data_IF_884075412054
#
_entry.id   IF_884075412054
#
_cell.length_a   1.000
_cell.length_b   1.000
_cell.length_c   1.000
_cell.angle_alpha   90.00
_cell.angle_beta   90.00
_cell.angle_gamma   90.00
#
_symmetry.space_group_name_H-M   'P 1'
#
loop_
_entity.id
_entity.type
_entity.pdbx_description
1 polymer ?
#
# COMPACT_ATOMS: atom_id res chain seq x y z
N UNK A 1 4.94 -36.86 -13.69
CA UNK A 1 3.08 -36.50 -14.03
C UNK A 1 2.57 -34.90 -13.30
N UNK A 2 2.70 -35.04 -11.92
CA UNK A 2 2.68 -33.78 -10.94
C UNK A 2 3.78 -33.08 -10.90
N UNK A 3 4.64 -33.21 -11.02
CA UNK A 3 6.40 -32.63 -11.01
C UNK A 3 5.87 -31.66 -12.36
N UNK A 4 6.10 -32.05 -13.46
CA UNK A 4 5.78 -31.90 -14.72
C UNK A 4 4.55 -30.73 -14.92
N UNK A 5 3.64 -30.85 -14.18
CA UNK A 5 2.40 -29.82 -14.38
C UNK A 5 2.49 -29.19 -13.72
N UNK A 6 3.39 -29.25 -12.70
CA UNK A 6 3.38 -27.71 -11.06
C UNK A 6 4.67 -27.02 -12.14
N UNK A 7 5.43 -27.56 -13.14
CA UNK A 7 6.54 -26.59 -13.70
C UNK A 7 5.90 -26.20 -14.58
N UNK A 8 4.92 -26.70 -15.66
CA UNK A 8 4.34 -26.38 -16.59
C UNK A 8 3.30 -24.70 -15.81
N UNK A 9 2.51 -25.08 -14.84
CA UNK A 9 1.80 -24.48 -14.16
C UNK A 9 2.76 -23.20 -13.60
N UNK A 10 3.73 -22.75 -13.10
CA UNK A 10 4.87 -22.14 -13.04
C UNK A 10 5.44 -21.37 -14.01
N UNK A 11 5.77 -21.95 -15.22
CA UNK A 11 5.93 -21.22 -16.44
C UNK A 11 4.81 -20.24 -16.73
N UNK A 12 3.65 -20.87 -17.00
CA UNK A 12 2.51 -20.50 -17.09
C UNK A 12 2.34 -18.69 -15.78
N UNK A 13 2.51 -19.54 -15.23
CA UNK A 13 2.58 -17.80 -13.82
C UNK A 13 3.91 -17.37 -14.33
N UNK A 14 5.00 -17.11 -14.73
CA UNK A 14 6.12 -16.86 -15.27
C UNK A 14 5.85 -15.76 -16.37
N UNK A 15 4.86 -16.14 -17.27
CA UNK A 15 4.49 -15.74 -18.42
C UNK A 15 3.61 -14.77 -18.30
N UNK A 16 2.88 -14.63 -17.39
CA UNK A 16 1.61 -13.74 -16.83
C UNK A 16 2.79 -12.15 -16.72
N UNK A 17 2.25 -11.76 -17.69
CA UNK A 17 2.31 -10.06 -16.82
C UNK A 17 0.75 -9.06 -16.39
N UNK A 18 1.10 -8.57 -15.25
CA UNK A 18 0.17 -7.37 -15.34
C UNK A 18 0.40 -6.56 -16.20
N UNK A 19 -1.13 -5.72 -16.73
CA UNK A 19 -1.03 -5.15 -18.13
C UNK A 19 -1.00 -3.46 -17.49
N UNK A 20 -1.20 -3.26 -16.32
CA UNK A 20 -1.21 -2.16 -15.33
C UNK A 20 -0.34 -2.37 -14.32
N UNK A 21 0.10 -0.99 -13.31
CA UNK A 21 0.80 -1.26 -11.77
C UNK A 21 0.16 -1.95 -11.41
N UNK A 22 0.44 -3.15 -10.75
CA UNK A 22 -0.24 -4.20 -10.52
C UNK A 22 -0.14 -3.81 -8.35
N UNK A 23 0.39 -3.09 -7.96
CA UNK A 23 1.02 -2.21 -6.35
C UNK A 23 -0.60 -0.95 -6.77
N UNK A 24 -0.72 -0.55 -7.87
CA UNK A 24 -2.04 0.41 -7.47
C UNK A 24 -3.03 -0.06 -7.07
N UNK A 25 -2.94 -0.30 -5.45
CA UNK A 25 -4.07 -0.94 -4.52
C UNK A 25 -5.22 0.17 -4.58
N UNK A 26 -4.88 1.33 -4.34
CA UNK A 26 -5.73 2.59 -4.15
C UNK A 26 -6.55 3.12 -5.39
N UNK A 27 -5.85 2.99 -7.01
CA UNK A 27 -6.54 3.58 -8.24
C UNK A 27 -6.86 1.95 -8.50
N UNK A 28 -7.45 1.19 -8.46
CA UNK A 28 -7.38 -0.22 -8.46
C UNK A 28 -8.48 -0.69 -9.67
N UNK A 29 -7.59 -1.18 -10.56
CA UNK A 29 -8.25 -1.40 -12.08
C UNK A 29 -8.27 -3.20 -11.78
N UNK A 30 -9.48 -3.61 -12.40
CA UNK A 30 -9.33 -5.09 -12.70
C UNK A 30 -8.54 -5.67 -14.02
N UNK A 31 -7.33 -7.08 -13.44
CA UNK A 31 -6.74 -7.58 -14.72
C UNK A 31 -7.08 -8.37 -14.72
N UNK A 32 -6.96 -8.90 -16.72
CA UNK A 32 -7.15 -10.51 -17.12
C UNK A 32 -6.22 -11.19 -16.42
N UNK A 33 -5.01 -10.67 -16.13
CA UNK A 33 -3.79 -11.56 -15.21
C UNK A 33 -4.47 -12.08 -14.04
N UNK A 34 -5.64 -10.98 -13.37
CA UNK A 34 -5.87 -11.91 -11.84
C UNK A 34 -6.68 -12.71 -12.48
N UNK A 35 -7.74 -13.52 -13.28
CA UNK A 35 -8.36 -14.57 -13.60
C UNK A 35 -7.27 -15.51 -14.01
N UNK A 36 -6.28 -15.01 -14.74
CA UNK A 36 -5.27 -16.63 -15.37
C UNK A 36 -4.50 -16.82 -13.66
N UNK A 37 -4.39 -16.21 -13.33
CA UNK A 37 -3.33 -16.57 -11.62
C UNK A 37 -3.91 -17.46 -10.85
N UNK A 38 -5.38 -16.61 -10.89
CA UNK A 38 -6.77 -17.37 -9.70
C UNK A 38 -6.77 -18.85 -10.22
N UNK A 39 -6.80 -19.24 -11.71
CA UNK A 39 -7.06 -20.66 -12.54
C UNK A 39 -5.86 -21.73 -12.16
N UNK A 40 -4.62 -21.13 -12.08
CA UNK A 40 -3.45 -21.37 -11.63
C UNK A 40 -3.32 -22.14 -10.24
N UNK A 41 -3.30 -21.02 -9.18
CA UNK A 41 -4.14 -21.34 -7.68
C UNK A 41 -5.11 -22.63 -7.12
N UNK A 42 -5.90 -22.45 -7.90
CA UNK A 42 -6.98 -23.49 -8.08
C UNK A 42 -6.78 -24.68 -8.11
N UNK A 43 -5.56 -24.65 -9.16
CA UNK A 43 -5.40 -25.95 -10.20
C UNK A 43 -3.76 -26.61 -9.18
N UNK A 44 -3.47 -25.83 -9.07
CA UNK A 44 -2.40 -26.13 -7.71
C UNK A 44 -3.41 -26.43 -6.52
N UNK A 45 -4.38 -26.13 -5.67
CA UNK A 45 -4.91 -26.52 -4.76
C UNK A 45 -5.97 -27.78 -4.91
N UNK A 46 -6.15 -28.11 -5.80
CA UNK A 46 -6.71 -29.10 -6.37
C UNK A 46 -6.01 -30.33 -6.85
N UNK A 47 -4.55 -30.36 -6.87
CA UNK A 47 -3.57 -31.15 -6.51
C UNK A 47 -3.13 -31.67 -5.12
N UNK A 48 -3.58 -31.27 -4.01
CA UNK A 48 -3.76 -30.89 -2.82
C UNK A 48 -2.75 -30.59 -2.15
N UNK A 49 -2.09 -31.25 -1.09
CA UNK A 49 -0.68 -31.02 -0.21
C UNK A 49 0.19 -31.08 -1.07
N UNK A 50 0.45 -32.19 -1.47
CA UNK A 50 1.62 -32.23 -2.37
C UNK A 50 1.48 -31.85 -3.57
N UNK A 51 0.81 -31.16 -4.31
CA UNK A 51 0.88 -29.85 -5.40
C UNK A 51 1.40 -29.17 -4.48
N UNK A 52 0.73 -28.27 -3.39
CA UNK A 52 1.22 -27.14 -3.15
C UNK A 52 2.73 -27.24 -2.57
N UNK A 53 3.09 -28.51 -1.66
CA UNK A 53 4.74 -28.30 -1.49
C UNK A 53 5.53 -27.94 -2.59
N UNK A 54 5.39 -29.05 -3.57
CA UNK A 54 5.49 -28.49 -5.05
C UNK A 54 5.91 -27.43 -5.88
N UNK A 55 5.18 -26.67 -5.84
CA UNK A 55 4.95 -25.61 -6.29
C UNK A 55 5.69 -24.41 -5.42
N UNK A 56 5.23 -24.22 -3.94
CA UNK A 56 5.87 -23.74 -2.89
C UNK A 56 7.74 -23.72 -3.65
N UNK A 57 8.37 -25.24 -3.52
CA UNK A 57 9.46 -25.62 -3.57
C UNK A 57 10.33 -25.11 -5.25
N UNK A 58 10.10 -24.45 -5.92
CA UNK A 58 9.89 -23.88 -6.63
C UNK A 58 10.74 -22.24 -6.95
N UNK A 59 11.45 -21.72 -7.79
CA UNK A 59 12.18 -20.84 -7.25
C UNK A 59 11.39 -19.80 -6.73
N UNK A 60 11.56 -18.91 -6.30
CA UNK A 60 10.98 -17.84 -5.76
C UNK A 60 10.78 -16.70 -6.62
N UNK A 61 11.82 -16.34 -7.21
CA UNK A 61 11.37 -15.35 -8.23
C UNK A 61 10.34 -15.41 -8.99
N UNK A 62 10.17 -17.11 -9.81
CA UNK A 62 8.61 -17.35 -10.35
C UNK A 62 7.46 -17.67 -9.37
N UNK A 63 7.73 -17.08 -8.65
CA UNK A 63 6.03 -16.90 -7.31
C UNK A 63 5.83 -16.02 -6.81
N UNK A 64 6.80 -14.55 -6.91
CA UNK A 64 6.29 -13.61 -6.49
C UNK A 64 5.24 -12.31 -6.61
N UNK A 65 4.94 -12.80 -8.18
CA UNK A 65 3.01 -12.53 -8.44
C UNK A 65 2.35 -12.88 -7.98
N UNK A 66 2.42 -14.25 -6.82
CA UNK A 66 1.68 -14.67 -6.02
C UNK A 66 1.07 -13.40 -4.78
N UNK A 67 2.35 -13.32 -4.27
CA UNK A 67 1.78 -12.32 -3.76
C UNK A 67 1.08 -11.28 -3.73
N UNK A 68 1.54 -10.73 -5.03
CA UNK A 68 0.90 -9.42 -5.31
C UNK A 68 -0.76 -10.09 -5.81
N UNK A 69 -0.77 -10.86 -6.15
CA UNK A 69 -2.58 -11.47 -6.67
C UNK A 69 -3.09 -11.52 -5.52
N UNK A 70 -2.57 -12.00 -4.36
CA UNK A 70 -3.50 -12.18 -2.91
C UNK A 70 -3.72 -10.68 -2.13
N UNK A 71 -3.11 -9.73 -3.02
CA UNK A 71 -3.23 -8.31 -2.25
C UNK A 71 -4.30 -7.58 -3.22
N UNK A 72 -4.42 -7.67 -4.74
CA UNK A 72 -5.20 -7.34 -6.16
C UNK A 72 -6.76 -8.49 -5.43
N UNK A 73 -6.73 -9.69 -4.81
CA UNK A 73 -7.45 -10.15 -4.70
C UNK A 73 -8.89 -10.21 -3.69
N UNK A 74 -7.88 -9.37 -2.60
CA UNK A 74 -8.26 -8.95 -0.80
C UNK A 74 -9.16 -7.69 -1.74
N UNK A 75 -7.90 -6.82 -2.00
CA UNK A 75 -9.26 -5.59 -2.24
C UNK A 75 -10.64 -6.26 -3.63
N UNK A 76 -10.39 -6.83 -4.59
CA UNK A 76 -11.25 -7.31 -4.97
C UNK A 76 -12.47 -8.05 -4.37
N UNK A 77 -12.14 -8.40 -3.56
CA UNK A 77 -13.12 -9.40 -2.61
C UNK A 77 -14.22 -8.07 -2.10
N UNK A 78 -13.57 -7.36 -1.06
CA UNK A 78 -14.02 -5.62 -0.65
C UNK A 78 -15.22 -5.25 -1.54
N UNK A 79 -14.71 -4.83 -3.02
CA UNK A 79 -15.58 -4.24 -4.13
C UNK A 79 -16.28 -5.03 -4.39
N UNK A 80 -16.20 -6.03 -4.79
CA UNK A 80 -17.23 -7.02 -5.60
C UNK A 80 -18.63 -7.72 -4.27
N UNK A 81 -18.20 -7.36 -2.42
CA UNK A 81 -18.34 -8.32 -1.84
C UNK A 81 -18.44 -10.06 -2.18
N UNK A 82 -17.38 -10.31 -2.07
CA UNK A 82 -17.51 -11.99 -2.60
C UNK A 82 -16.44 -12.77 -1.96
N UNK A 83 -17.49 -13.07 -0.64
CA UNK A 83 -16.21 -14.48 -0.10
C UNK A 83 -15.60 -15.01 -0.59
N UNK A 84 -16.63 -15.70 -2.14
CA UNK A 84 -14.87 -16.76 -2.68
C UNK A 84 -13.99 -15.98 -3.12
N UNK A 85 -13.68 -14.57 -3.52
CA UNK A 85 -12.44 -13.94 -3.94
C UNK A 85 -11.56 -14.26 -2.83
N UNK A 86 -12.16 -13.42 -1.20
CA UNK A 86 -11.63 -13.38 0.18
C UNK A 86 -10.88 -14.63 0.52
N UNK A 87 -11.69 -16.16 -0.58
CA UNK A 87 -11.27 -17.26 0.02
C UNK A 87 -9.81 -17.73 -1.21
N UNK A 88 -9.86 -16.76 -2.61
CA UNK A 88 -9.11 -17.40 -3.39
C UNK A 88 -7.92 -16.29 -2.90
N UNK A 89 -7.79 -15.44 -2.36
CA UNK A 89 -6.44 -14.50 -2.03
C UNK A 89 -6.05 -15.27 -0.29
N UNK A 90 -7.24 -15.78 0.15
CA UNK A 90 -6.09 -16.81 1.12
C UNK A 90 -5.60 -18.18 0.86
N UNK A 91 -6.01 -18.62 -0.24
CA UNK A 91 -5.42 -19.53 -0.67
C UNK A 91 -4.15 -19.38 -1.45
N UNK A 92 -3.85 -18.24 -2.00
CA UNK A 92 -2.77 -17.69 -2.70
C UNK A 92 -1.94 -17.23 -1.68
N UNK A 93 -2.53 -16.43 -0.44
CA UNK A 93 -1.59 -16.31 0.88
C UNK A 93 -0.82 -17.29 1.12
N UNK A 94 -1.27 -18.79 1.06
CA UNK A 94 -0.97 -20.33 1.87
C UNK A 94 -0.29 -20.68 1.01
N UNK A 95 -0.04 -20.26 -0.60
CA UNK A 95 1.06 -20.90 -1.51
C UNK A 95 2.25 -19.90 -2.09
N UNK A 96 2.42 -18.67 -0.83
CA UNK A 96 3.74 -18.20 -0.69
C UNK A 96 5.03 -18.78 -0.59
N UNK A 97 6.07 -19.07 -1.07
CA UNK A 97 7.05 -19.84 -0.57
C UNK A 97 7.27 -19.09 0.80
N UNK A 98 7.58 -18.42 0.75
CA UNK A 98 8.71 -17.25 2.05
C UNK A 98 7.53 -16.80 3.26
N UNK A 99 7.52 -17.64 4.05
CA UNK A 99 6.78 -16.78 5.32
C UNK A 99 6.92 -15.77 5.59
N UNK A 100 7.98 -15.11 5.68
CA UNK A 100 8.33 -13.55 6.01
C UNK A 100 7.48 -12.68 4.84
N UNK A 101 7.32 -12.46 3.83
CA UNK A 101 7.05 -11.85 2.26
C UNK A 101 5.54 -11.98 2.37
N UNK A 102 4.97 -12.73 3.08
CA UNK A 102 3.58 -12.78 3.25
C UNK A 102 2.91 -11.73 4.61
N UNK A 103 2.23 -10.50 3.84
CA UNK A 103 1.98 -9.53 4.86
C UNK A 103 1.09 -9.92 5.80
N UNK A 104 1.10 -10.40 7.09
CA UNK A 104 0.56 -10.78 8.12
C UNK A 104 -0.30 -9.88 8.78
N UNK A 105 0.51 -8.89 9.08
CA UNK A 105 -0.59 -7.75 10.24
C UNK A 105 -1.06 -6.62 8.92
N UNK A 106 -1.05 -6.88 7.91
CA UNK A 106 -1.75 -5.79 6.63
C UNK A 106 -2.89 -6.75 5.92
N UNK A 107 -2.50 -6.86 4.93
CA UNK A 107 -3.37 -7.77 3.84
C UNK A 107 -4.16 -8.89 4.36
N UNK A 108 -3.19 -10.02 4.77
CA UNK A 108 -3.93 -11.38 5.24
C UNK A 108 -4.74 -11.00 6.37
N UNK A 109 -4.68 -10.22 7.51
CA UNK A 109 -5.55 -9.52 8.12
C UNK A 109 -6.92 -8.74 7.88
N UNK A 110 -6.56 -8.48 6.70
CA UNK A 110 -7.53 -7.29 5.99
C UNK A 110 -8.29 -8.30 5.16
N UNK A 111 -7.77 -9.28 4.41
CA UNK A 111 -8.31 -10.61 3.82
C UNK A 111 -9.58 -11.36 4.60
N UNK A 112 -9.13 -11.73 5.72
CA UNK A 112 -9.66 -12.22 7.05
C UNK A 112 -10.73 -11.43 7.49
N UNK A 113 -10.42 -10.24 7.92
CA UNK A 113 -11.58 -9.07 8.15
C UNK A 113 -12.83 -9.09 7.16
N UNK A 114 -12.17 -8.83 5.54
CA UNK A 114 -13.37 -8.78 4.83
C UNK A 114 -14.02 -10.25 4.66
N UNK A 115 -13.25 -11.51 4.76
CA UNK A 115 -14.03 -12.65 4.68
C UNK A 115 -14.86 -13.39 5.56
N UNK A 116 -14.83 -12.64 6.91
CA UNK A 116 -15.40 -12.30 8.15
C UNK A 116 -16.89 -11.80 8.20
N UNK A 117 -16.54 -10.09 7.61
CA UNK A 117 -18.10 -9.27 7.30
C UNK A 117 -18.80 -9.53 6.41
N UNK A 118 -18.25 -10.62 5.24
CA UNK A 118 -18.59 -11.65 4.23
C UNK A 118 -19.70 -12.72 4.82
N UNK A 119 -19.52 -13.29 5.82
CA UNK A 119 -20.13 -13.92 6.45
C UNK A 119 -19.20 -15.65 6.43
N UNK A 120 -17.70 -15.44 6.21
CA UNK A 120 -17.10 -16.03 6.64
C UNK A 120 -17.09 -16.71 7.82
N UNK A 121 -17.27 -18.25 8.35
CA UNK A 121 -16.82 -18.73 9.62
C UNK A 121 -14.93 -19.01 9.88
N UNK A 122 -14.74 -18.92 10.72
CA UNK A 122 -13.52 -18.98 11.75
C UNK A 122 -12.97 -20.50 11.15
N UNK A 123 -14.04 -21.47 11.47
CA UNK A 123 -13.16 -22.37 11.33
C UNK A 123 -13.58 -22.84 9.76
N UNK A 124 -14.40 -22.73 9.16
CA UNK A 124 -13.79 -22.96 7.29
C UNK A 124 -12.90 -22.29 7.09
N UNK A 125 -12.35 -21.57 7.33
CA UNK A 125 -11.60 -20.21 7.44
C UNK A 125 -10.13 -21.07 7.59
N UNK A 126 -9.80 -21.36 8.70
CA UNK A 126 -8.76 -22.36 9.21
C UNK A 126 -8.66 -23.67 8.22
N UNK A 127 -9.14 -24.67 8.33
CA UNK A 127 -9.70 -25.47 7.70
C UNK A 127 -8.85 -25.39 5.84
N UNK A 128 -9.14 -24.40 5.32
CA UNK A 128 -9.32 -24.59 4.00
C UNK A 128 -7.26 -23.89 4.19
N UNK A 129 -7.42 -22.67 4.70
CA UNK A 129 -5.78 -22.10 4.85
C UNK A 129 -5.06 -23.19 5.30
N UNK A 130 -5.28 -24.19 5.98
CA UNK A 130 -4.16 -25.04 6.53
C UNK A 130 -4.19 -26.62 5.46
N UNK A 131 -5.32 -26.45 5.11
CA UNK A 131 -5.29 -27.55 4.14
C UNK A 131 -4.20 -27.14 3.19
N UNK A 132 -3.41 -26.17 2.67
CA UNK A 132 -2.90 -25.43 0.98
C UNK A 132 -1.58 -25.18 1.93
N UNK A 133 -1.29 -24.43 2.95
CA UNK A 133 -0.37 -24.05 3.65
C UNK A 133 0.65 -25.16 3.94
N UNK A 134 2.08 -24.45 4.11
CA UNK A 134 3.00 -24.81 4.76
C UNK A 134 2.69 -24.64 6.46
N UNK A 135 3.43 -25.94 7.31
CA UNK A 135 3.13 -25.65 8.69
C UNK A 135 3.66 -24.64 9.34
N UNK A 136 4.77 -23.67 8.97
CA UNK A 136 4.84 -22.61 9.49
C UNK A 136 4.16 -21.20 8.91
N UNK A 137 3.70 -21.55 8.22
CA UNK A 137 2.53 -20.25 7.56
C UNK A 137 1.29 -20.51 8.19
N UNK A 138 0.54 -21.98 7.86
CA UNK A 138 -0.39 -22.54 9.25
C UNK A 138 -0.64 -22.27 10.73
N UNK A 139 0.82 -22.31 11.02
CA UNK A 139 1.25 -21.97 12.35
C UNK A 139 0.44 -20.22 12.71
N UNK A 140 0.87 -19.75 12.35
CA UNK A 140 1.21 -17.93 11.63
C UNK A 140 -0.09 -17.21 11.27
N UNK A 141 -1.13 -18.27 10.64
CA UNK A 141 -2.57 -17.91 10.18
C UNK A 141 -3.28 -17.77 11.30
N UNK A 142 -3.02 -18.94 12.83
CA UNK A 142 -3.63 -19.42 13.37
C UNK A 142 -3.66 -17.98 14.70
N UNK A 143 -2.11 -17.60 14.73
CA UNK A 143 -2.31 -16.12 15.35
C UNK A 143 -3.19 -15.16 14.95
N UNK A 144 -3.12 -14.62 13.80
CA UNK A 144 -3.90 -14.01 12.51
C UNK A 144 -5.35 -14.42 12.85
N UNK A 145 -5.95 -15.26 13.24
CA UNK A 145 -6.83 -15.77 13.20
C UNK A 145 -7.53 -15.42 15.13
N UNK A 146 -7.01 -15.73 15.48
CA UNK A 146 -6.76 -15.28 17.12
C UNK A 146 -7.08 -14.00 17.26
N UNK A 147 -6.22 -12.77 16.34
CA UNK A 147 -6.37 -11.20 16.62
C UNK A 147 -7.42 -10.76 15.68
N UNK A 148 -7.64 -11.87 15.03
CA UNK A 148 -9.17 -11.21 14.09
C UNK A 148 -10.46 -11.03 15.14
N UNK A 149 -10.46 -11.81 16.49
CA UNK A 149 -11.06 -12.28 17.26
C UNK A 149 -11.39 -10.35 17.99
N UNK A 150 -10.34 -9.81 18.28
CA UNK A 150 -10.26 -8.16 18.74
C UNK A 150 -10.20 -7.13 17.68
N UNK A 151 -10.67 -7.28 16.22
CA UNK A 151 -10.22 -6.46 15.39
C UNK A 151 -11.68 -6.57 14.67
N UNK A 152 -12.19 -4.95 15.53
CA UNK A 152 -13.45 -4.45 15.06
C UNK A 152 -13.64 -3.72 13.99
N UNK A 153 -12.63 -3.20 13.41
CA UNK A 153 -12.45 -2.17 12.03
C UNK A 153 -11.24 -2.30 11.34
N UNK A 154 -11.56 -1.94 10.01
CA UNK A 154 -10.02 -2.25 9.00
C UNK A 154 -8.78 -1.67 9.30
N UNK A 155 -8.75 -0.37 10.40
CA UNK A 155 -7.94 0.25 10.85
C UNK A 155 -7.05 -0.51 11.34
N UNK A 156 -6.89 -1.02 12.15
CA UNK A 156 -6.52 -2.30 13.30
C UNK A 156 -5.66 -3.18 12.35
N UNK A 157 -6.33 -3.60 10.82
CA UNK A 157 -5.56 -4.56 9.59
C UNK A 157 -4.53 -3.50 9.47
N UNK A 158 -4.19 -2.26 9.39
CA UNK A 158 -3.43 -1.11 9.80
C UNK A 158 -3.53 -1.26 7.80
N UNK A 159 -4.90 -1.02 7.30
CA UNK A 159 -5.29 -0.48 6.29
C UNK A 159 -6.14 0.65 5.83
N UNK A 160 -6.50 1.19 5.07
CA UNK A 160 -7.16 2.68 5.12
C UNK A 160 -8.17 2.41 3.73
N UNK A 161 -9.16 2.43 3.56
CA UNK A 161 -10.20 2.57 2.66
C UNK A 161 -10.29 3.71 1.94
N UNK A 162 -10.12 3.67 0.93
CA UNK A 162 -9.93 5.10 -0.15
C UNK A 162 -11.72 5.02 -0.27
N UNK A 163 -12.22 5.89 -1.15
CA UNK A 163 -12.67 6.04 -2.41
C UNK A 163 -11.71 6.67 -3.65
N UNK A 164 -12.01 6.00 -4.77
CA UNK A 164 -11.20 6.93 -5.89
C UNK A 164 -12.65 6.73 -7.22
N UNK A 165 -12.01 6.99 -8.32
CA UNK A 165 -12.90 7.42 -9.57
C UNK A 165 -13.78 5.84 -10.13
N UNK A 166 -12.39 4.53 -9.56
CA UNK A 166 -12.94 3.16 -9.79
C UNK A 166 -13.52 2.97 -8.90
N UNK A 167 -13.62 3.08 -7.65
CA UNK A 167 -14.13 2.61 -6.41
C UNK A 167 -13.56 2.39 -5.27
N UNK A 168 -13.69 1.52 -4.35
CA UNK A 168 -12.48 1.66 -3.17
C UNK A 168 -11.66 1.18 -3.46
N UNK A 169 -11.03 1.85 -2.83
CA UNK A 169 -9.51 1.27 -2.99
C UNK A 169 -8.72 1.56 -1.46
N UNK A 170 -7.10 0.54 -1.40
CA UNK A 170 -6.90 0.48 -0.03
C UNK A 170 -5.15 1.14 0.35
N UNK A 171 -5.40 1.57 1.14
CA UNK A 171 -3.87 2.16 1.54
C UNK A 171 -3.41 1.62 2.46
N UNK A 172 -2.19 0.85 2.61
CA UNK A 172 -1.26 -0.11 3.49
C UNK A 172 -0.71 1.15 4.52
N UNK A 173 -1.05 0.89 5.99
CA UNK A 173 -0.41 1.69 6.46
C UNK A 173 0.14 1.24 7.62
N UNK A 174 1.39 0.74 7.74
CA UNK A 174 2.02 -0.20 8.42
C UNK A 174 2.97 0.52 9.89
N UNK A 175 3.08 0.29 10.57
CA UNK A 175 4.00 0.76 11.64
C UNK A 175 5.50 0.88 10.97
N UNK A 176 6.37 1.80 10.98
CA UNK A 176 7.09 1.91 10.14
C UNK A 176 8.73 0.99 10.83
N UNK A 177 8.54 0.40 12.21
CA UNK A 177 9.45 -0.27 12.57
C UNK A 177 9.27 -1.84 11.97
N UNK A 178 8.15 -2.12 11.38
CA UNK A 178 7.86 -3.58 11.28
C UNK A 178 8.06 -3.46 9.45
N UNK A 179 8.31 -2.65 8.93
CA UNK A 179 8.45 -2.69 7.19
C UNK A 179 10.05 -3.58 7.40
N UNK A 180 10.36 -5.02 6.65
CA UNK A 180 11.44 -5.17 6.00
C UNK A 180 11.37 -4.17 4.87
N UNK A 181 12.32 -4.15 4.57
CA UNK A 181 13.01 -2.84 3.52
C UNK A 181 12.86 -3.31 1.77
N UNK A 182 11.92 -3.17 1.31
CA UNK A 182 11.12 -3.03 0.22
C UNK A 182 11.07 -1.44 -0.07
N UNK A 183 12.08 -1.43 -1.17
CA UNK A 183 12.34 -0.32 -1.46
C UNK A 183 14.52 -0.76 -2.16
N UNK A 184 14.68 0.28 -3.53
CA UNK A 184 15.59 0.55 -3.78
C UNK A 184 16.66 0.86 -2.80
N UNK A 185 16.01 1.88 -2.04
CA UNK A 185 16.95 2.35 -0.96
C UNK A 185 16.31 1.09 0.52
N UNK A 186 17.28 1.30 1.17
CA UNK A 186 17.08 0.18 2.90
C UNK A 186 16.22 1.73 3.16
N UNK A 187 15.02 1.30 4.18
CA UNK A 187 14.59 2.38 5.32
C UNK A 187 15.69 2.57 5.79
N UNK A 188 16.48 4.12 6.42
CA UNK A 188 17.33 3.82 7.48
C UNK A 188 16.88 3.33 8.64
N UNK A 189 17.53 2.68 9.32
CA UNK A 189 17.30 2.07 10.83
C UNK A 189 16.96 3.02 11.48
N UNK A 190 15.78 2.99 11.58
CA UNK A 190 14.49 4.15 12.39
C UNK A 190 15.34 3.68 13.74
N UNK A 191 16.10 4.31 14.73
CA UNK A 191 16.41 4.10 15.73
C UNK A 191 14.74 3.85 16.66
N UNK A 192 14.47 2.81 17.39
CA UNK A 192 13.30 2.74 18.34
C UNK A 192 12.11 3.65 18.23
N UNK A 193 12.34 4.29 17.69
CA UNK A 193 11.01 5.53 17.28
C UNK A 193 9.68 4.65 16.30
N UNK A 194 8.77 4.03 16.82
CA UNK A 194 7.65 3.58 16.52
C UNK A 194 7.15 4.82 15.72
N UNK A 195 6.91 5.02 14.08
CA UNK A 195 6.31 5.98 13.49
C UNK A 195 4.99 5.07 13.37
N UNK A 196 3.85 5.43 14.18
CA UNK A 196 2.71 5.13 13.74
C UNK A 196 1.93 5.86 12.78
N UNK A 197 0.60 5.17 12.68
CA UNK A 197 -0.62 6.04 11.72
C UNK A 197 -1.46 6.57 12.28
N UNK A 198 -1.46 7.60 12.95
CA UNK A 198 -3.02 7.91 13.81
C UNK A 198 -3.62 9.13 13.49
N UNK A 199 -3.82 9.35 11.83
CA UNK A 199 -4.46 10.78 11.86
C UNK A 199 -5.54 10.85 12.38
N UNK A 200 -6.38 12.00 12.72
CA UNK A 200 -7.29 12.70 12.95
C UNK A 200 -8.37 12.92 11.76
N UNK A 201 -7.79 13.22 10.53
CA UNK A 201 -8.39 13.44 9.33
C UNK A 201 -8.32 12.36 8.57
N UNK A 202 -9.32 12.34 7.30
CA UNK A 202 -8.98 10.91 6.79
C UNK A 202 -7.80 11.26 5.63
N UNK A 203 -6.80 11.62 6.18
CA UNK A 203 -5.16 11.54 5.53
C UNK A 203 -5.30 10.98 3.72
N UNK A 204 -5.06 9.62 4.05
CA UNK A 204 -5.59 8.41 3.41
C UNK A 204 -5.99 9.44 1.65
N UNK A 205 -7.54 9.37 1.80
CA UNK A 205 -8.45 10.12 1.37
C UNK A 205 -7.89 11.58 0.82
N UNK A 206 -7.14 12.33 1.59
CA UNK A 206 -6.31 13.36 0.72
C UNK A 206 -5.16 13.67 0.39
N UNK A 207 -4.43 12.23 0.36
CA UNK A 207 -3.32 11.81 -0.68
C UNK A 207 -4.04 10.62 -1.87
N UNK A 208 -5.28 10.64 -1.93
CA UNK A 208 -5.89 10.46 -3.24
C UNK A 208 -6.29 11.29 -4.12
N UNK A 209 -7.12 12.05 -3.26
CA UNK A 209 -7.30 13.60 -3.89
C UNK A 209 -6.54 14.28 -4.58
N UNK A 210 -5.21 14.42 -4.30
CA UNK A 210 -4.16 14.97 -4.52
C UNK A 210 -3.32 14.39 -5.65
N UNK A 211 -3.05 12.47 -5.44
CA UNK A 211 -2.96 11.78 -6.95
C UNK A 211 -3.74 11.53 -8.19
N UNK A 212 -5.15 11.95 -7.73
CA UNK A 212 -6.36 11.63 -8.63
C UNK A 212 -6.28 13.00 -9.37
N UNK A 213 -5.94 14.15 -8.74
CA UNK A 213 -6.59 15.74 -9.11
C UNK A 213 -5.06 15.98 -9.79
N UNK A 214 -3.39 15.19 -9.81
CA UNK A 214 -2.46 15.62 -10.38
C UNK A 214 -2.64 14.36 -11.65
N UNK A 215 -3.22 13.46 -11.53
CA UNK A 215 -3.46 12.68 -12.77
C UNK A 215 -4.47 13.48 -13.58
N UNK A 216 -5.40 14.04 -13.27
CA UNK A 216 -6.51 14.65 -13.94
C UNK A 216 -5.93 15.41 -14.82
N UNK A 217 -4.77 16.40 -14.71
CA UNK A 217 -3.98 17.44 -15.12
C UNK A 217 -3.47 17.05 -16.86
N UNK A 218 -3.09 15.35 -16.97
CA UNK A 218 -2.13 15.20 -17.73
C UNK A 218 -1.22 15.56 -17.74
N UNK A 219 -0.53 16.65 -17.20
CA UNK A 219 0.86 17.22 -16.81
C UNK A 219 1.61 15.92 -16.21
N UNK A 220 0.97 15.23 -15.28
CA UNK A 220 1.65 14.24 -14.28
C UNK A 220 0.91 12.90 -14.22
N UNK A 221 2.45 11.69 -13.77
CA UNK A 221 1.02 10.40 -13.39
C UNK A 221 1.48 10.08 -12.04
N UNK A 222 0.68 9.93 -11.04
CA UNK A 222 1.19 9.72 -9.98
C UNK A 222 1.82 8.14 -9.80
N UNK A 223 2.42 7.75 -9.00
CA UNK A 223 2.69 6.33 -8.15
C UNK A 223 2.19 5.85 -7.43
N UNK A 224 2.52 4.58 -6.96
CA UNK A 224 1.94 4.16 -5.71
C UNK A 224 2.14 4.82 -4.26
N UNK A 225 0.47 5.01 -3.55
CA UNK A 225 0.59 6.14 -2.05
C UNK A 225 1.50 4.66 -0.79
N UNK A 226 1.82 5.38 -0.27
CA UNK A 226 2.99 4.75 1.02
C UNK A 226 2.94 5.71 2.04
N UNK A 227 3.04 4.47 3.00
CA UNK A 227 2.97 5.37 4.42
C UNK A 227 5.00 5.69 4.44
N UNK A 228 5.30 6.82 4.79
CA UNK A 228 6.54 7.46 4.98
C UNK A 228 6.42 8.79 6.10
N UNK A 229 7.73 9.25 6.12
CA UNK A 229 7.95 10.54 6.98
C UNK A 229 8.28 11.84 6.29
N UNK A 230 7.99 12.59 6.48
CA UNK A 230 8.30 14.28 5.92
C UNK A 230 9.78 14.55 6.27
N UNK A 231 10.88 14.82 5.76
CA UNK A 231 12.14 14.61 6.31
C UNK A 231 11.95 16.19 6.65
N UNK A 232 12.69 16.91 7.37
CA UNK A 232 12.91 18.29 8.10
C UNK A 232 13.84 18.77 6.78
N UNK A 233 14.50 18.45 6.26
CA UNK A 233 15.32 19.24 5.01
C UNK A 233 14.74 19.90 3.76
N UNK A 234 13.18 19.31 3.69
CA UNK A 234 12.34 19.98 3.14
C UNK A 234 10.83 20.76 3.96
N UNK A 235 11.91 21.10 4.93
CA UNK A 235 10.77 21.64 6.23
C UNK A 235 12.11 22.62 7.04
N UNK A 236 12.94 23.43 6.45
CA UNK A 236 13.85 24.19 7.38
C UNK A 236 13.45 24.26 8.85
N UNK A 237 12.36 24.73 8.57
CA UNK A 237 12.18 26.03 10.65
C UNK A 237 11.29 24.36 10.92
N UNK A 238 11.78 22.62 11.24
CA UNK A 238 11.70 21.91 11.81
C UNK A 238 12.84 22.04 12.41
N UNK A 239 12.46 22.33 14.10
CA UNK A 239 13.25 22.14 15.01
C UNK A 239 14.12 21.07 15.65
N UNK A 240 13.67 19.49 15.29
CA UNK A 240 14.05 18.59 16.01
C UNK A 240 14.34 17.34 14.67
N UNK A 241 15.60 16.27 14.87
CA UNK A 241 15.52 15.27 14.20
C UNK A 241 15.63 15.76 12.45
N UNK A 242 15.86 13.78 12.14
CA UNK A 242 15.97 13.88 10.37
C UNK A 242 14.23 13.98 10.05
N UNK A 243 13.49 13.73 10.44
CA UNK A 243 11.73 13.80 10.18
C UNK A 243 11.42 14.82 10.98
N UNK A 244 10.05 15.18 10.37
CA UNK A 244 9.28 16.23 11.38
C UNK A 244 8.04 15.21 11.64
N UNK A 245 7.62 15.30 13.11
CA UNK A 245 7.07 14.56 13.70
C UNK A 245 5.69 14.80 13.43
N UNK A 246 4.63 13.68 12.98
CA UNK A 246 3.49 13.82 12.41
C UNK A 246 2.49 12.69 13.17
N UNK A 247 1.45 12.78 13.05
CA UNK A 247 0.13 11.95 13.48
C UNK A 247 0.31 11.03 12.12
N UNK A 248 0.68 11.08 11.01
CA UNK A 248 0.97 10.31 9.74
C UNK A 248 1.50 10.88 8.67
N UNK A 249 1.80 10.37 7.89
CA UNK A 249 2.34 10.85 6.45
C UNK A 249 2.81 10.06 5.11
N UNK A 250 1.88 10.42 4.33
CA UNK A 250 1.74 9.51 3.19
C UNK A 250 2.50 10.05 1.85
N UNK A 251 3.61 9.40 1.22
CA UNK A 251 3.90 10.02 0.14
C UNK A 251 3.11 8.91 -1.08
N UNK A 252 3.94 9.89 -2.42
CA UNK A 252 4.12 9.06 -3.91
C UNK A 252 4.71 9.72 -4.50
N UNK A 253 5.34 9.10 -5.70
CA UNK A 253 6.00 9.82 -6.51
C UNK A 253 5.00 10.42 -7.67
N UNK A 254 5.69 11.38 -8.34
CA UNK A 254 4.65 11.40 -10.00
C UNK A 254 5.56 11.68 -10.85
N UNK A 255 5.54 11.52 -11.68
CA UNK A 255 6.14 11.42 -13.23
C UNK A 255 5.67 12.16 -14.17
N UNK A 256 6.08 13.88 -14.33
CA UNK A 256 6.31 14.95 -15.35
C UNK A 256 7.07 15.17 -16.55
N UNK A 257 6.52 14.78 -17.62
CA UNK A 257 7.77 14.12 -18.69
C UNK A 257 8.71 13.67 -18.55
N UNK A 258 9.54 14.43 -18.70
CA UNK A 258 11.15 13.26 -18.57
C UNK A 258 11.38 13.70 -16.42
N UNK A 259 11.07 14.27 -15.97
CA UNK A 259 11.19 14.63 -14.70
C UNK A 259 10.04 13.88 -13.81
N UNK A 260 10.60 13.84 -12.49
CA UNK A 260 9.83 14.01 -11.41
C UNK A 260 9.75 14.19 -9.76
N UNK A 261 8.72 14.06 -9.36
CA UNK A 261 8.80 14.67 -7.65
C UNK A 261 7.78 14.03 -7.27
N UNK A 262 8.29 13.94 -6.02
CA UNK A 262 7.67 13.35 -4.53
C UNK A 262 6.54 14.30 -3.89
N UNK A 263 5.76 14.28 -3.86
CA UNK A 263 4.65 14.80 -2.92
C UNK A 263 4.23 14.04 -1.55
N UNK A 264 4.44 14.83 -0.58
CA UNK A 264 4.03 14.51 1.02
C UNK A 264 3.13 14.93 1.61
N UNK A 265 2.22 13.95 1.92
CA UNK A 265 0.73 14.72 2.58
C UNK A 265 0.77 13.93 4.26
N UNK A 266 1.17 15.01 4.89
CA UNK A 266 1.03 14.80 6.41
C UNK A 266 0.06 15.65 7.34
N UNK A 267 -0.23 14.80 8.10
CA UNK A 267 -0.85 15.72 9.06
C UNK A 267 0.03 15.91 10.82
N UNK A 268 0.10 17.07 11.28
CA UNK A 268 0.98 17.39 11.83
C UNK A 268 0.46 16.91 13.35
N UNK A 269 1.34 16.51 14.53
CA UNK A 269 1.14 15.65 15.65
C UNK A 269 1.05 17.07 16.51
N UNK A 270 -0.31 17.05 17.21
CA UNK A 270 -1.12 18.39 18.20
C UNK A 270 0.14 18.32 19.62
N UNK A 271 0.95 16.87 19.82
CA UNK A 271 1.81 17.28 20.91
C UNK A 271 2.90 18.03 20.98
N UNK A 272 3.57 18.50 19.85
CA UNK A 272 4.49 19.74 19.55
C UNK A 272 4.61 20.85 19.24
N UNK A 273 3.43 21.40 19.67
CA UNK A 273 2.08 22.92 19.75
C UNK A 273 3.35 23.31 18.24
N UNK A 274 3.54 22.75 17.26
CA UNK A 274 3.98 23.15 15.72
C UNK A 274 3.15 24.02 15.28
N UNK A 275 3.43 25.19 15.04
CA UNK A 275 2.98 25.88 13.93
C UNK A 275 2.89 25.48 12.24
N UNK A 276 1.52 25.00 12.13
CA UNK A 276 1.22 24.54 10.62
C UNK A 276 1.76 25.36 9.72
N UNK A 277 1.65 26.80 9.86
CA UNK A 277 1.21 28.04 8.99
C UNK A 277 2.89 28.39 8.65
N UNK A 278 3.46 28.49 10.27
CA UNK A 278 4.97 28.69 10.44
C UNK A 278 6.27 27.10 9.40
N UNK A 279 5.69 26.61 9.31
CA UNK A 279 5.98 24.62 9.12
C UNK A 279 5.98 25.34 7.62
N UNK A 280 4.81 25.35 7.47
CA UNK A 280 4.24 25.58 5.56
C UNK A 280 4.30 26.74 4.58
N UNK A 281 4.97 27.89 5.32
CA UNK A 281 5.76 29.05 5.48
C UNK A 281 7.58 28.81 4.64
N UNK A 282 7.77 27.47 5.84
CA UNK A 282 9.38 27.33 5.51
C UNK A 282 9.24 26.94 4.81
N UNK A 283 8.71 25.51 4.53
CA UNK A 283 8.70 24.51 3.75
C UNK A 283 8.18 25.14 2.10
N UNK A 284 7.94 26.19 2.04
CA UNK A 284 7.64 27.43 0.62
C UNK A 284 8.82 27.75 -0.24
N UNK A 285 10.06 28.02 1.21
CA UNK A 285 11.14 28.93 0.85
C UNK A 285 11.67 27.97 0.44
N UNK A 286 11.77 26.63 -0.01
CA UNK A 286 12.61 26.11 -0.32
C UNK A 286 12.81 26.23 -1.81
N UNK A 287 13.26 26.63 -2.83
CA UNK A 287 13.55 26.77 -4.05
C UNK A 287 12.73 25.30 -5.11
N UNK A 288 12.30 25.61 -5.68
CA UNK A 288 11.71 24.52 -6.44
C UNK A 288 10.47 23.86 -6.01
N UNK A 289 10.09 23.89 -4.35
CA UNK A 289 9.50 23.23 -4.06
C UNK A 289 7.98 24.34 -3.99
N UNK A 290 6.52 23.22 -3.93
CA UNK A 290 5.32 23.49 -3.79
C UNK A 290 5.12 23.14 -2.16
N UNK A 291 4.33 23.82 -1.19
CA UNK A 291 3.83 23.44 -0.02
C UNK A 291 2.87 24.10 -0.31
N UNK A 292 1.50 23.68 0.52
CA UNK A 292 0.30 23.90 0.69
C UNK A 292 -0.27 23.42 2.29
N UNK A 293 -0.65 24.27 3.20
CA UNK A 293 -1.13 23.87 4.10
C UNK A 293 -2.74 24.25 4.77
N UNK A 294 -3.13 23.60 5.59
CA UNK A 294 -4.50 23.91 6.31
C UNK A 294 -4.03 24.32 8.10
N UNK A 295 -4.97 24.17 9.30
CA UNK A 295 -4.77 23.88 10.68
C UNK A 295 -3.83 22.84 11.09
N UNK A 296 -4.16 21.64 10.43
CA UNK A 296 -3.31 20.19 11.11
C UNK A 296 -2.64 19.74 9.75
N UNK A 297 -2.68 20.23 8.53
CA UNK A 297 -2.04 19.10 7.36
C UNK A 297 -1.16 20.25 6.33
N UNK A 298 -0.31 19.07 5.93
CA UNK A 298 0.37 19.76 5.04
C UNK A 298 1.06 19.20 3.84
N UNK A 299 0.60 19.84 2.86
CA UNK A 299 1.32 18.73 1.39
C UNK A 299 2.73 19.90 0.73
N UNK A 300 3.40 19.30 0.95
CA UNK A 300 5.03 19.12 0.41
C UNK A 300 5.02 18.78 -1.38
N UNK A 301 5.74 19.18 -2.44
CA UNK A 301 5.78 18.40 -3.52
C UNK A 301 7.45 19.18 -3.74
N UNK A 302 8.26 18.00 -3.77
CA UNK A 302 9.79 18.84 -3.83
C UNK A 302 10.05 17.67 -5.13
N UNK A 303 10.86 18.83 -5.97
CA UNK A 303 11.16 17.67 -7.14
C UNK A 303 12.81 16.82 -6.66
N UNK A 304 12.96 15.87 -7.44
CA UNK A 304 13.40 14.44 -7.52
C UNK A 304 14.96 15.19 -7.85
N UNK A 305 16.48 15.21 -7.21
CA UNK A 305 17.57 15.58 -6.90
C UNK A 305 17.58 14.52 -8.80
N UNK A 306 18.27 15.23 -10.08
CA UNK A 306 18.88 14.96 -11.00
C UNK A 306 20.05 14.79 -11.12
N UNK A 307 21.08 14.08 -11.17
CA UNK A 307 21.98 13.75 -11.38
C UNK A 307 22.89 14.00 -12.88
N UNK A 308 21.98 14.20 -13.65
CA UNK A 308 21.70 13.88 -15.54
C UNK A 308 22.49 15.30 -15.92
N UNK A 309 23.56 16.20 -16.23
CA UNK A 309 23.52 17.67 -16.85
C UNK A 309 22.89 18.15 -17.85
N UNK A 310 21.82 16.95 -18.38
CA UNK A 310 20.93 17.24 -19.79
C UNK A 310 19.53 17.37 -18.86
N UNK A 311 19.06 17.35 -17.81
CA UNK A 311 17.45 17.27 -17.38
C UNK A 311 17.75 19.17 -17.42
N UNK A 312 17.18 19.25 -18.19
CA UNK A 312 16.45 20.62 -18.45
C UNK A 312 14.87 21.29 -18.30
N UNK A 313 14.33 20.07 -17.66
CA UNK A 313 12.85 20.38 -17.22
C UNK A 313 12.83 20.52 -16.07
N UNK A 314 12.85 21.79 -15.45
CA UNK A 314 12.17 22.18 -13.86
C UNK A 314 10.83 21.99 -14.00
N UNK A 315 10.27 21.10 -13.38
CA UNK A 315 9.12 20.93 -12.75
C UNK A 315 7.83 22.20 -12.47
N UNK A 316 7.43 22.78 -12.90
CA UNK A 316 6.83 24.04 -12.51
C UNK A 316 5.64 23.43 -11.32
N UNK A 317 6.21 23.10 -10.51
CA UNK A 317 5.32 23.11 -9.19
C UNK A 317 4.37 23.78 -8.63
N UNK A 318 4.52 25.16 -9.09
CA UNK A 318 3.74 26.35 -8.57
C UNK A 318 2.38 25.67 -9.59
N UNK A 319 2.19 25.05 -11.01
CA UNK A 319 1.04 24.98 -11.78
C UNK A 319 0.07 24.27 -10.76
N UNK A 320 0.81 23.56 -9.60
CA UNK A 320 -0.29 22.43 -8.95
C UNK A 320 -0.73 23.07 -7.60
N UNK A 321 -1.01 24.74 -7.37
CA UNK A 321 -0.94 25.00 -6.05
C UNK A 321 -2.14 25.23 -5.59
N UNK A 322 -3.30 25.78 -6.91
CA UNK A 322 -4.64 25.58 -6.80
C UNK A 322 -5.18 24.14 -6.53
N UNK A 323 -5.01 23.15 -7.08
CA UNK A 323 -4.96 21.91 -6.94
C UNK A 323 -4.97 21.68 -5.47
N UNK A 324 -3.77 21.64 -4.80
CA UNK A 324 -3.60 20.82 -3.33
C UNK A 324 -3.96 22.06 -2.58
N UNK A 325 -4.61 23.19 -2.90
CA UNK A 325 -5.31 23.58 -1.88
C UNK A 325 -6.73 23.15 -1.95
N UNK A 326 -7.30 22.95 -2.84
CA UNK A 326 -8.65 22.78 -3.21
C UNK A 326 -8.70 21.02 -2.63
N UNK A 327 -8.05 20.44 -2.95
CA UNK A 327 -7.96 19.19 -1.84
C UNK A 327 -7.50 19.01 -0.75
N UNK A 328 -7.16 20.04 -0.10
CA UNK A 328 -6.91 20.36 1.13
C UNK A 328 -8.50 21.07 1.60
N UNK A 329 -9.41 21.59 1.01
CA UNK A 329 -10.31 22.41 1.81
C UNK A 329 -12.02 21.31 0.84
N UNK A 330 -11.30 20.48 0.48
CA UNK A 330 -12.49 19.46 0.20
C UNK A 330 -12.18 18.06 1.01
N UNK A 331 -11.32 17.51 1.88
CA UNK A 331 -11.05 16.63 2.33
C UNK A 331 -11.13 16.92 4.07
N UNK A 332 -11.54 18.07 4.23
CA UNK A 332 -12.12 18.42 5.85
C UNK A 332 -13.17 17.20 6.37
N UNK A 333 -13.30 16.38 6.24
CA UNK A 333 -14.22 15.26 6.78
C UNK A 333 -13.62 14.74 7.81
N UNK A 334 -14.17 14.60 9.16
CA UNK A 334 -13.53 13.73 10.08
C UNK A 334 -13.69 12.36 9.58
N UNK A 335 -12.32 11.56 10.11
CA UNK A 335 -12.49 9.91 10.43
C UNK A 335 -13.56 9.41 10.92
N UNK A 336 -14.92 9.19 10.08
CA UNK A 336 -15.52 8.49 10.74
C UNK A 336 -15.16 6.62 11.06
N UNK A 337 -15.45 6.55 12.44
CA UNK A 337 -14.48 5.27 12.87
C UNK A 337 -16.20 4.19 12.68
#
# INVERSE_FOLDING_TARGET
MLEERIDALVSQLTETEYGVNPFDLVRFRADPADETITGIVRQVVADGAEGAELFRASPTESLDLIGTHALRRTLQARRQSSLAMAMDALDAYALVAVVADVPWATWVMGALYFARELGGDVVMLHERFASIASARSSARFEVALDALRRVSDLSRCRLSEVSTTYGAGLVENPELSDMPGRGLYPSPALGHERIGYEPRTNLAQLSVDVADALDATHLATSAEIVQDQLPTTLVPAARTGPYLRTSACLRFMASAGESSFIAYVAELSDEDDQDVEELGESARGVEGQLAVCDERRLIVMSPQPTFEDSASGDVDLIAFEQLSRSALASSSTPFSH
#
